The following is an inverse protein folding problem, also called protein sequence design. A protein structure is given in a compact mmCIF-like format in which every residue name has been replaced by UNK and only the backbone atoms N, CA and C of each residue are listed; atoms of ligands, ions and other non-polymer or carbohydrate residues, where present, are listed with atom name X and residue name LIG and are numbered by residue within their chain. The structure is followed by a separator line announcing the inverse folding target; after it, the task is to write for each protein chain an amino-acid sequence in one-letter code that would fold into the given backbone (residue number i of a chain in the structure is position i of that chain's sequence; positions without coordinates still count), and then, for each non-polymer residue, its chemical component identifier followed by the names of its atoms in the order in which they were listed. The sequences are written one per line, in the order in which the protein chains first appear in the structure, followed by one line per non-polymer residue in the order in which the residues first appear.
data_IF_454871984282
#
_entry.id   IF_454871984282
#
_cell.length_a   1.000
_cell.length_b   1.000
_cell.length_c   1.000
_cell.angle_alpha   90.00
_cell.angle_beta   90.00
_cell.angle_gamma   90.00
#
_symmetry.space_group_name_H-M   'P 1'
#
loop_
_entity.id
_entity.type
_entity.pdbx_description
1 polymer ?
#
# COMPACT_ATOMS: atom_id res chain seq x y z
N UNK A 1 44.93 71.12 12.37
CA UNK A 1 45.26 70.08 13.04
C UNK A 1 46.02 69.25 11.90
N UNK A 2 47.38 68.57 11.96
CA UNK A 2 47.72 68.17 11.07
C UNK A 2 47.20 66.94 10.25
N UNK A 3 47.03 66.40 9.08
CA UNK A 3 47.21 65.96 8.52
C UNK A 3 47.24 63.81 9.62
N UNK A 4 47.87 63.98 10.00
CA UNK A 4 48.55 62.91 10.82
C UNK A 4 47.28 62.67 12.29
N UNK A 5 46.65 63.94 12.73
CA UNK A 5 45.84 64.24 13.86
C UNK A 5 44.59 63.93 13.23
N UNK A 6 43.88 64.10 12.22
CA UNK A 6 42.52 63.66 11.57
C UNK A 6 42.70 62.19 11.03
N UNK A 7 43.63 61.18 10.58
CA UNK A 7 44.00 59.85 10.65
C UNK A 7 43.65 59.26 12.07
N UNK A 8 44.35 59.97 12.85
CA UNK A 8 44.76 59.24 14.09
C UNK A 8 43.07 59.03 14.75
N UNK A 9 42.08 60.77 14.58
CA UNK A 9 41.07 60.93 15.29
C UNK A 9 39.74 59.91 14.57
N UNK A 10 40.32 59.69 13.11
CA UNK A 10 39.11 58.96 12.36
C UNK A 10 39.23 57.26 12.73
N UNK A 11 40.54 57.10 13.05
CA UNK A 11 40.95 55.65 13.65
C UNK A 11 40.36 55.23 14.94
N UNK A 12 40.51 56.13 15.34
CA UNK A 12 39.72 56.02 17.31
C UNK A 12 38.21 55.75 17.20
N UNK A 13 37.74 56.68 16.31
CA UNK A 13 36.15 56.87 15.96
C UNK A 13 36.09 55.18 15.17
N UNK A 14 36.26 55.31 14.24
CA UNK A 14 36.29 53.87 13.71
C UNK A 14 36.43 52.58 14.38
N UNK A 15 36.95 52.24 14.93
CA UNK A 15 37.77 51.31 16.20
C UNK A 15 36.06 51.47 17.11
N UNK A 16 35.87 52.33 17.69
CA UNK A 16 34.70 52.34 18.48
C UNK A 16 33.72 52.59 17.82
N UNK A 17 33.03 52.98 16.57
CA UNK A 17 31.93 52.09 15.80
C UNK A 17 32.02 50.85 15.47
N UNK A 18 33.39 50.13 14.96
CA UNK A 18 33.29 48.40 14.71
C UNK A 18 32.71 47.85 16.54
N UNK A 19 33.63 47.93 17.04
CA UNK A 19 33.40 47.16 18.63
C UNK A 19 31.94 47.85 18.91
N UNK A 20 31.31 48.66 18.72
CA UNK A 20 29.85 48.84 18.84
C UNK A 20 28.79 48.32 17.83
N UNK A 21 29.77 47.60 16.61
CA UNK A 21 28.33 47.34 15.53
C UNK A 21 27.83 45.82 16.30
N UNK A 22 26.47 45.66 16.61
CA UNK A 22 25.55 44.76 16.46
C UNK A 22 25.74 43.56 15.51
N UNK A 23 25.56 44.19 14.40
CA UNK A 23 25.29 43.34 13.58
C UNK A 23 25.98 42.75 12.15
N UNK A 24 26.22 41.70 11.78
CA UNK A 24 27.10 41.63 10.07
C UNK A 24 26.93 42.88 9.29
N UNK A 25 26.04 43.39 8.84
CA UNK A 25 25.34 44.42 7.81
C UNK A 25 25.85 45.68 8.72
N UNK A 26 26.00 46.14 9.94
CA UNK A 26 26.53 47.16 10.36
C UNK A 26 27.65 47.52 10.38
N UNK A 27 28.70 46.19 10.18
CA UNK A 27 30.12 46.30 10.12
C UNK A 27 30.23 46.12 8.89
N UNK A 28 29.76 45.72 7.90
CA UNK A 28 29.86 45.88 6.16
C UNK A 28 29.65 47.13 5.56
N UNK A 29 28.67 47.91 6.47
CA UNK A 29 28.71 49.58 6.40
C UNK A 29 29.70 50.82 6.90
N UNK A 30 30.26 50.01 8.28
CA UNK A 30 31.61 50.43 8.34
C UNK A 30 32.56 50.08 7.80
N UNK A 31 32.89 49.16 7.24
CA UNK A 31 34.05 49.11 6.30
C UNK A 31 33.90 49.39 5.30
N UNK A 32 32.93 49.84 4.52
CA UNK A 32 32.06 50.28 3.66
C UNK A 32 32.97 51.69 3.46
N UNK A 33 32.27 52.65 4.59
CA UNK A 33 32.27 54.32 4.60
C UNK A 33 33.75 54.35 4.72
N UNK A 34 34.88 53.56 5.62
CA UNK A 34 36.20 53.47 5.82
C UNK A 34 37.14 52.98 5.22
N UNK A 35 37.19 52.02 4.69
CA UNK A 35 38.28 51.03 4.05
C UNK A 35 37.73 51.12 2.21
N UNK A 36 36.17 51.16 2.31
CA UNK A 36 35.79 51.07 0.61
C UNK A 36 36.68 52.11 -0.35
N UNK A 37 36.30 51.64 -1.57
CA UNK A 37 36.81 52.29 -3.17
C UNK A 37 36.77 54.26 -3.21
N UNK A 38 35.90 54.57 -2.15
CA UNK A 38 35.59 55.85 -1.98
C UNK A 38 35.43 56.18 -0.29
N UNK A 39 36.03 55.24 0.69
CA UNK A 39 36.35 55.19 1.90
C UNK A 39 37.26 56.43 2.66
N UNK A 40 36.90 56.83 3.64
CA UNK A 40 37.66 58.16 4.22
C UNK A 40 39.09 57.61 4.10
N UNK A 41 39.53 56.60 4.92
CA UNK A 41 41.16 56.23 4.47
C UNK A 41 41.71 56.06 3.38
N UNK A 42 40.62 55.53 2.50
CA UNK A 42 41.20 55.81 0.62
C UNK A 42 41.32 56.80 0.43
N UNK A 43 40.48 58.33 0.72
CA UNK A 43 40.46 59.54 0.47
C UNK A 43 41.66 60.13 0.71
N UNK A 44 42.11 59.80 2.11
CA UNK A 44 43.64 60.54 2.73
C UNK A 44 44.73 59.92 1.70
N UNK A 45 44.73 58.93 1.14
CA UNK A 45 45.62 57.85 0.57
C UNK A 45 45.74 58.78 -0.98
N UNK A 46 44.84 59.01 -1.46
CA UNK A 46 44.26 59.75 -2.72
C UNK A 46 44.75 61.12 -2.64
N UNK A 47 44.59 61.82 -1.62
CA UNK A 47 44.98 63.48 -1.70
C UNK A 47 46.66 63.29 -1.28
N UNK A 48 47.24 62.50 -1.15
CA UNK A 48 48.33 62.34 -0.24
C UNK A 48 49.45 63.20 -1.42
N UNK A 49 49.05 63.64 -2.92
CA UNK A 49 49.63 64.44 -3.48
C UNK A 49 49.48 65.89 -3.65
N UNK A 50 48.71 66.60 -2.51
CA UNK A 50 48.45 67.42 -2.01
C UNK A 50 49.26 67.93 -0.79
N UNK A 51 49.80 66.81 -0.21
CA UNK A 51 51.01 66.92 1.24
C UNK A 51 52.03 67.85 0.72
N UNK A 52 52.61 68.20 2.15
CA UNK A 52 54.25 68.48 1.52
C UNK A 52 55.07 67.48 1.23
N UNK A 53 56.48 67.56 0.29
CA UNK A 53 56.99 66.31 -0.03
C UNK A 53 57.79 65.66 1.37
N UNK A 54 58.03 66.63 2.41
CA UNK A 54 58.98 66.31 3.54
C UNK A 54 57.94 65.20 4.22
N UNK A 55 56.60 65.57 4.42
CA UNK A 55 55.78 64.78 5.21
C UNK A 55 55.07 63.58 4.64
N UNK A 56 54.98 63.70 3.33
CA UNK A 56 54.51 62.32 2.73
C UNK A 56 54.45 60.95 3.09
N UNK A 57 55.97 60.76 3.37
CA UNK A 57 56.64 59.09 3.78
C UNK A 57 55.83 59.20 5.42
N UNK A 58 55.24 59.67 6.23
CA UNK A 58 55.69 59.75 7.72
C UNK A 58 53.48 60.09 7.54
N UNK A 59 52.90 60.84 6.67
CA UNK A 59 51.40 60.64 6.63
C UNK A 59 50.54 59.42 5.87
N UNK A 60 51.63 58.60 4.71
CA UNK A 60 51.45 57.28 4.05
C UNK A 60 51.81 56.44 4.98
N UNK A 61 52.55 56.38 5.59
CA UNK A 61 52.98 55.32 7.04
C UNK A 61 51.84 55.56 8.40
N UNK A 62 51.44 56.44 8.32
CA UNK A 62 50.42 56.62 9.63
C UNK A 62 48.56 56.04 8.73
N UNK A 63 48.69 56.59 7.38
CA UNK A 63 47.73 55.94 7.01
C UNK A 63 47.62 54.64 7.03
N UNK A 64 48.54 53.86 6.31
CA UNK A 64 48.63 52.49 6.32
C UNK A 64 48.32 51.58 7.75
N UNK A 65 49.28 52.53 8.28
CA UNK A 65 49.25 51.40 9.90
C UNK A 65 47.69 51.68 10.43
N UNK A 66 46.93 52.72 10.11
CA UNK A 66 45.69 52.74 10.68
C UNK A 66 44.76 52.25 9.83
N UNK A 67 44.57 51.74 8.59
CA UNK A 67 44.27 50.73 7.78
C UNK A 67 44.37 49.63 7.98
N UNK A 68 45.49 49.29 8.64
CA UNK A 68 45.90 47.58 9.03
C UNK A 68 44.90 47.55 10.13
N UNK A 69 45.24 48.09 11.22
CA UNK A 69 44.43 48.27 12.55
C UNK A 69 43.15 48.11 12.42
N UNK A 70 42.50 48.77 11.30
CA UNK A 70 40.90 49.11 11.21
C UNK A 70 40.44 47.13 10.65
N UNK A 71 41.20 47.17 9.40
CA UNK A 71 41.09 45.77 9.08
C UNK A 71 41.16 44.94 9.82
N UNK A 72 42.18 44.71 10.52
CA UNK A 72 42.32 43.26 11.45
C UNK A 72 41.19 43.71 12.64
N UNK A 73 40.64 44.97 13.27
CA UNK A 73 39.54 45.11 13.64
C UNK A 73 38.04 44.83 13.35
N UNK A 74 37.95 45.02 12.02
CA UNK A 74 36.69 44.68 11.18
C UNK A 74 36.61 42.93 11.04
N UNK A 75 37.69 42.24 10.76
CA UNK A 75 38.15 41.01 10.50
C UNK A 75 37.98 40.01 11.70
N UNK A 76 38.17 40.98 12.82
CA UNK A 76 38.31 40.19 14.10
C UNK A 76 37.00 40.19 14.84
N UNK A 77 36.14 41.37 14.56
CA UNK A 77 34.89 41.79 14.95
C UNK A 77 33.87 40.67 14.06
N UNK A 78 33.87 41.08 12.84
CA UNK A 78 33.38 39.59 12.07
C UNK A 78 33.55 38.46 12.41
N UNK A 79 34.41 37.73 12.87
CA UNK A 79 33.95 36.20 13.43
C UNK A 79 33.33 36.56 14.98
N UNK A 80 33.54 37.45 15.86
CA UNK A 80 32.63 37.09 16.46
C UNK A 80 31.01 37.11 16.10
N UNK A 81 30.54 38.23 15.47
CA UNK A 81 29.35 38.42 14.80
C UNK A 81 28.77 37.07 14.05
N UNK A 82 29.34 36.17 13.05
CA UNK A 82 29.65 35.25 12.46
C UNK A 82 29.15 33.82 13.50
N UNK A 83 30.06 34.14 14.73
CA UNK A 83 29.93 33.26 15.42
C UNK A 83 28.90 32.82 16.41
N UNK A 84 28.57 34.15 16.61
CA UNK A 84 26.97 34.64 17.58
C UNK A 84 25.64 34.29 16.95
N UNK A 85 26.19 34.83 15.82
CA UNK A 85 24.72 34.46 14.64
C UNK A 85 24.63 33.06 14.58
N UNK A 86 25.73 32.19 14.08
CA UNK A 86 25.82 30.62 14.59
C UNK A 86 25.06 30.15 15.92
N UNK A 87 25.39 30.20 16.51
CA UNK A 87 25.52 30.35 18.15
C UNK A 87 23.83 30.42 18.22
N UNK A 88 23.35 31.49 17.82
CA UNK A 88 21.86 31.95 17.60
C UNK A 88 21.09 31.02 17.17
N UNK A 89 21.31 30.85 15.27
CA UNK A 89 20.81 29.91 14.81
C UNK A 89 20.88 28.40 15.13
N UNK A 90 21.73 27.98 15.82
CA UNK A 90 21.72 26.47 16.51
C UNK A 90 20.71 26.33 17.06
N UNK A 91 20.95 27.23 17.91
CA UNK A 91 19.41 27.40 19.31
C UNK A 91 18.23 27.37 18.71
N UNK A 92 17.84 28.26 17.94
CA UNK A 92 16.48 28.16 17.54
C UNK A 92 16.15 27.37 16.64
N UNK A 93 16.99 26.84 16.00
CA UNK A 93 16.71 25.48 14.95
C UNK A 93 17.09 24.37 15.52
N UNK A 94 17.08 24.24 16.78
CA UNK A 94 17.34 23.05 18.26
C UNK A 94 16.06 22.87 18.16
N UNK A 95 16.26 21.36 17.84
CA UNK A 95 14.96 20.11 18.23
C UNK A 95 15.41 19.12 18.89
N UNK A 96 13.72 19.03 20.16
CA UNK A 96 14.01 17.92 20.95
C UNK A 96 13.89 16.23 20.39
N UNK A 97 15.03 16.06 20.37
CA UNK A 97 15.22 14.60 19.29
C UNK A 97 14.47 13.27 20.36
N UNK A 98 14.07 13.63 21.74
CA UNK A 98 13.46 12.55 22.18
C UNK A 98 11.87 12.93 22.18
N UNK A 99 11.25 13.89 21.41
CA UNK A 99 10.31 13.65 20.97
C UNK A 99 9.70 12.35 20.20
N UNK A 100 8.67 11.73 19.95
CA UNK A 100 8.41 10.69 19.32
C UNK A 100 8.18 11.18 17.87
N UNK A 101 9.09 10.95 16.36
CA UNK A 101 8.63 11.31 14.73
C UNK A 101 7.27 11.35 14.80
N UNK A 102 6.95 11.65 13.45
CA UNK A 102 5.95 11.12 13.13
C UNK A 102 5.55 9.99 12.71
N UNK A 103 4.68 9.14 13.04
CA UNK A 103 4.13 7.84 12.69
C UNK A 103 3.27 7.98 11.82
N UNK A 104 3.72 7.34 10.81
CA UNK A 104 2.65 7.15 9.51
C UNK A 104 1.81 6.37 9.81
N UNK A 105 0.31 6.42 10.04
CA UNK A 105 -0.89 5.53 10.00
C UNK A 105 -0.42 4.54 9.07
N UNK A 106 -0.43 3.43 9.54
CA UNK A 106 -0.29 2.26 8.25
C UNK A 106 -1.96 1.84 8.20
N UNK A 107 -2.40 2.22 6.88
CA UNK A 107 -3.38 1.18 6.70
C UNK A 107 -3.67 -0.26 7.15
N UNK A 108 -5.21 -0.37 7.18
CA UNK A 108 -5.68 -1.78 7.26
C UNK A 108 -6.57 -2.01 6.39
N UNK A 109 -5.76 -3.62 6.15
CA UNK A 109 -6.80 -4.93 4.95
C UNK A 109 -8.35 -4.61 4.97
N UNK A 110 -8.70 -4.74 4.34
CA UNK A 110 -10.54 -4.48 3.78
C UNK A 110 -10.81 -6.32 4.69
N UNK A 111 -11.87 -6.34 5.33
CA UNK A 111 -12.18 -7.33 6.22
C UNK A 111 -12.32 -8.84 5.22
N UNK A 112 -13.03 -8.43 3.87
CA UNK A 112 -13.18 -9.50 3.30
C UNK A 112 -11.83 -9.95 2.92
N UNK A 113 -10.85 -8.96 2.26
CA UNK A 113 -9.46 -9.69 1.70
C UNK A 113 -8.49 -10.22 3.09
N UNK A 114 -8.69 -9.56 3.63
CA UNK A 114 -8.53 -10.63 5.57
C UNK A 114 -8.55 -12.29 5.73
N UNK A 115 -10.06 -12.11 5.50
CA UNK A 115 -10.65 -13.59 5.76
C UNK A 115 -10.25 -14.77 4.61
N UNK A 116 -10.69 -14.03 3.11
CA UNK A 116 -9.79 -15.01 2.16
C UNK A 116 -8.11 -15.25 2.40
N UNK A 117 -7.17 -14.38 3.10
CA UNK A 117 -6.21 -14.76 2.95
C UNK A 117 -6.08 -15.83 3.98
N UNK A 118 -7.11 -15.36 5.53
CA UNK A 118 -7.19 -16.46 6.68
C UNK A 118 -7.20 -18.11 5.91
N UNK A 119 -8.21 -18.15 5.37
CA UNK A 119 -8.77 -19.21 4.81
C UNK A 119 -7.75 -20.01 3.43
N UNK A 120 -6.81 -18.99 2.36
CA UNK A 120 -5.88 -19.43 1.75
C UNK A 120 -4.61 -20.29 3.01
N UNK A 121 -4.23 -19.38 3.78
CA UNK A 121 -3.52 -19.85 4.49
C UNK A 121 -3.80 -21.35 5.46
N UNK A 122 -4.82 -21.57 6.23
CA UNK A 122 -5.36 -22.62 6.37
C UNK A 122 -5.45 -24.38 5.13
N UNK A 123 -5.79 -24.06 3.55
CA UNK A 123 -5.25 -24.95 3.20
C UNK A 123 -3.95 -25.00 2.08
N UNK A 124 -3.27 -23.72 2.54
CA UNK A 124 -1.83 -23.61 1.71
C UNK A 124 -1.14 -24.71 3.08
N UNK A 125 -1.89 -24.65 4.11
CA UNK A 125 -1.01 -25.82 5.71
C UNK A 125 -1.22 -26.53 5.08
N UNK A 126 -2.15 -27.18 4.48
CA UNK A 126 -2.51 -28.80 4.54
C UNK A 126 -2.17 -29.44 2.48
N UNK A 127 -1.47 -28.45 1.61
CA UNK A 127 -1.20 -28.38 0.56
C UNK A 127 -1.25 -28.14 -0.69
N UNK A 128 -2.66 -27.75 -0.52
CA UNK A 128 -3.07 -26.53 -1.20
C UNK A 128 -2.27 -25.61 -2.26
N UNK A 129 -2.56 -24.97 -3.46
CA UNK A 129 -2.31 -23.90 -4.01
C UNK A 129 -3.10 -23.06 -4.75
N UNK A 130 -2.86 -21.86 -4.23
CA UNK A 130 -3.88 -20.92 -4.66
C UNK A 130 -4.36 -20.80 -6.84
N UNK A 131 -5.28 -21.32 -6.99
CA UNK A 131 -5.67 -21.09 -8.66
C UNK A 131 -6.27 -19.97 -8.90
N UNK A 132 -6.21 -19.00 -9.90
CA UNK A 132 -6.74 -17.64 -10.07
C UNK A 132 -7.68 -18.10 -11.76
N UNK A 133 -8.67 -16.85 -12.07
CA UNK A 133 -9.21 -17.43 -13.21
C UNK A 133 -9.90 -16.14 -13.43
N UNK A 134 -10.31 -15.82 -14.80
CA UNK A 134 -11.11 -14.97 -15.67
C UNK A 134 -12.42 -14.18 -14.56
N UNK A 135 -12.80 -13.65 -14.27
CA UNK A 135 -14.30 -12.92 -13.64
C UNK A 135 -15.17 -12.74 -15.14
N UNK A 136 -14.75 -12.82 -16.06
CA UNK A 136 -15.37 -12.64 -17.43
C UNK A 136 -15.10 -14.09 -17.99
N UNK A 137 -15.94 -15.08 -17.92
CA UNK A 137 -16.14 -16.41 -18.80
C UNK A 137 -16.69 -16.75 -19.91
N UNK A 138 -16.95 -17.98 -20.37
CA UNK A 138 -17.59 -18.34 -21.26
C UNK A 138 -18.33 -19.39 -20.31
N UNK A 139 -19.76 -19.38 -21.46
CA UNK A 139 -20.34 -20.31 -20.96
C UNK A 139 -20.27 -21.62 -20.69
N UNK A 140 -19.30 -22.10 -21.67
CA UNK A 140 -18.71 -23.49 -20.95
C UNK A 140 -18.07 -23.55 -20.24
N UNK A 141 -17.24 -22.64 -19.66
CA UNK A 141 -16.90 -22.83 -18.24
C UNK A 141 -17.37 -22.61 -16.94
N UNK A 142 -18.71 -21.79 -17.57
CA UNK A 142 -19.22 -21.39 -16.34
C UNK A 142 -20.42 -22.34 -16.04
N UNK A 143 -20.48 -23.12 -17.06
CA UNK A 143 -22.18 -24.66 -16.74
C UNK A 143 -21.38 -25.70 -17.81
N UNK A 144 -21.44 -25.84 -19.17
CA UNK A 144 -21.15 -26.52 -19.54
C UNK A 144 -20.30 -27.45 -19.52
N UNK A 145 -18.94 -27.34 -19.23
CA UNK A 145 -17.73 -28.45 -18.85
C UNK A 145 -18.03 -28.53 -17.36
N UNK A 146 -19.10 -27.94 -16.34
CA UNK A 146 -19.59 -28.13 -15.01
C UNK A 146 -20.75 -29.09 -15.45
N UNK A 147 -21.05 -30.02 -15.91
CA UNK A 147 -22.52 -31.05 -16.44
C UNK A 147 -23.51 -30.25 -16.19
N UNK A 148 -23.45 -28.98 -16.46
CA UNK A 148 -24.89 -28.10 -16.24
C UNK A 148 -25.62 -28.11 -17.80
N UNK A 149 -26.95 -28.53 -17.68
CA UNK A 149 -27.60 -28.72 -19.01
C UNK A 149 -28.00 -27.49 -19.42
N UNK A 150 -28.44 -27.72 -20.91
CA UNK A 150 -28.79 -26.12 -21.27
C UNK A 150 -29.85 -25.68 -20.90
N UNK A 151 -30.58 -26.06 -20.57
CA UNK A 151 -32.17 -25.54 -19.54
C UNK A 151 -32.11 -25.68 -18.21
N UNK A 152 -30.57 -25.83 -17.39
CA UNK A 152 -30.79 -25.66 -16.21
C UNK A 152 -31.05 -24.18 -16.02
N UNK A 153 -31.96 -23.82 -14.86
CA UNK A 153 -32.27 -22.68 -14.10
C UNK A 153 -31.55 -21.37 -14.06
N UNK A 154 -29.95 -21.57 -13.66
CA UNK A 154 -29.27 -21.15 -13.51
C UNK A 154 -28.55 -20.74 -14.47
N UNK A 155 -28.89 -21.35 -15.77
CA UNK A 155 -28.56 -20.41 -17.27
C UNK A 155 -29.32 -19.39 -17.63
N UNK A 156 -29.98 -19.21 -16.54
CA UNK A 156 -31.04 -17.76 -17.25
C UNK A 156 -30.44 -16.49 -17.44
N UNK A 157 -31.29 -15.67 -18.14
CA UNK A 157 -30.22 -14.15 -18.23
C UNK A 157 -31.26 -13.58 -16.75
N UNK A 158 -32.47 -14.63 -16.20
CA UNK A 158 -32.75 -13.71 -14.99
C UNK A 158 -31.94 -14.05 -13.71
N UNK A 159 -31.09 -15.15 -14.04
CA UNK A 159 -30.32 -15.22 -12.67
C UNK A 159 -28.30 -15.07 -13.37
N UNK A 160 -28.00 -14.68 -14.49
CA UNK A 160 -26.84 -15.00 -14.98
C UNK A 160 -26.99 -13.20 -15.62
N UNK A 161 -25.06 -12.59 -14.86
CA UNK A 161 -25.29 -11.70 -16.20
C UNK A 161 -24.31 -12.07 -16.79
N UNK A 162 -25.41 -12.15 -18.56
CA UNK A 162 -24.41 -12.07 -19.70
C UNK A 162 -23.74 -10.75 -20.22
N UNK A 163 -22.55 -10.99 -20.89
CA UNK A 163 -22.22 -9.72 -21.07
C UNK A 163 -22.32 -9.50 -22.71
N UNK A 164 -23.03 -8.51 -23.12
CA UNK A 164 -23.20 -7.73 -24.57
C UNK A 164 -22.25 -7.83 -25.29
N UNK A 165 -22.67 -8.76 -26.30
CA UNK A 165 -21.75 -8.82 -27.60
C UNK A 165 -22.03 -7.80 -28.38
N UNK A 166 -21.07 -7.42 -29.12
CA UNK A 166 -21.44 -6.06 -30.27
C UNK A 166 -21.24 -6.48 -31.15
N UNK A 167 -19.87 -7.55 -31.09
CA UNK A 167 -19.33 -7.86 -32.29
C UNK A 167 -20.44 -9.02 -33.27
N UNK A 168 -21.24 -9.70 -31.99
CA UNK A 168 -22.29 -10.82 -32.92
C UNK A 168 -21.36 -12.40 -33.20
N UNK A 169 -20.13 -12.69 -32.82
CA UNK A 169 -19.69 -13.36 -33.53
C UNK A 169 -19.47 -14.83 -32.22
N UNK A 170 -19.97 -14.50 -30.70
CA UNK A 170 -20.07 -15.45 -29.85
C UNK A 170 -21.76 -15.33 -29.46
N UNK A 171 -22.13 -16.49 -29.43
CA UNK A 171 -23.30 -17.01 -29.09
C UNK A 171 -23.57 -18.09 -28.48
N UNK A 172 -24.49 -18.62 -27.20
CA UNK A 172 -24.40 -20.01 -26.81
C UNK A 172 -25.75 -20.83 -27.48
N UNK A 173 -25.87 -21.73 -27.24
CA UNK A 173 -27.35 -22.61 -27.82
C UNK A 173 -28.17 -21.67 -27.95
N UNK A 174 -28.54 -20.68 -26.99
CA UNK A 174 -29.72 -20.23 -27.27
C UNK A 174 -29.73 -18.95 -27.99
N UNK A 175 -28.89 -18.62 -29.16
CA UNK A 175 -28.53 -17.56 -29.39
C UNK A 175 -28.24 -15.95 -28.62
N UNK A 176 -28.00 -16.85 -27.49
CA UNK A 176 -27.69 -15.28 -26.50
C UNK A 176 -25.93 -15.29 -26.60
N UNK A 177 -25.09 -14.11 -26.01
CA UNK A 177 -23.93 -14.13 -25.79
C UNK A 177 -23.26 -15.17 -24.78
N UNK A 178 -22.18 -15.94 -25.50
CA UNK A 178 -21.69 -17.06 -24.42
C UNK A 178 -20.60 -16.22 -23.72
N UNK A 179 -20.57 -15.12 -23.40
CA UNK A 179 -19.31 -14.47 -22.93
C UNK A 179 -20.52 -14.14 -21.31
N UNK A 180 -19.79 -14.04 -20.21
CA UNK A 180 -20.87 -13.78 -18.69
C UNK A 180 -19.71 -13.45 -17.78
N UNK A 181 -20.49 -13.32 -16.54
CA UNK A 181 -19.69 -12.73 -15.51
C UNK A 181 -19.84 -13.78 -14.49
N UNK A 182 -18.90 -14.81 -14.46
CA UNK A 182 -19.04 -15.70 -13.51
C UNK A 182 -19.39 -15.76 -12.31
N UNK A 183 -20.82 -16.78 -12.35
CA UNK A 183 -21.55 -17.10 -11.40
C UNK A 183 -21.14 -17.81 -10.36
N UNK A 184 -19.96 -18.64 -10.32
CA UNK A 184 -19.59 -19.19 -9.79
C UNK A 184 -17.67 -19.25 -9.76
N UNK A 185 -16.77 -19.79 -9.04
CA UNK A 185 -15.42 -20.10 -9.01
C UNK A 185 -14.82 -20.78 -9.51
N UNK A 186 -16.11 -21.92 -9.78
CA UNK A 186 -15.76 -23.55 -9.81
C UNK A 186 -14.83 -23.44 -11.98
N UNK A 187 -15.30 -22.49 -12.82
CA UNK A 187 -14.65 -22.72 -13.68
C UNK A 187 -13.42 -22.65 -13.66
N UNK A 188 -12.33 -22.52 -12.41
CA UNK A 188 -10.94 -21.91 -12.47
C UNK A 188 -11.12 -23.87 -11.88
N UNK A 189 -11.61 -24.73 -11.84
CA UNK A 189 -11.32 -25.69 -11.12
C UNK A 189 -11.18 -26.56 -12.71
N UNK A 190 -11.90 -26.24 -14.01
CA UNK A 190 -12.28 -26.42 -14.87
C UNK A 190 -10.48 -26.25 -15.52
N UNK A 191 -10.40 -24.80 -15.77
CA UNK A 191 -9.14 -24.86 -16.29
C UNK A 191 -7.68 -24.83 -15.55
N UNK A 192 -8.19 -25.77 -14.31
CA UNK A 192 -6.89 -26.03 -13.72
C UNK A 192 -6.87 -27.83 -13.97
N UNK A 193 -7.76 -28.21 -14.26
CA UNK A 193 -7.75 -29.95 -14.77
C UNK A 193 -7.03 -29.76 -16.26
N UNK A 194 -7.26 -28.39 -16.57
CA UNK A 194 -7.16 -28.65 -18.13
C UNK A 194 -5.50 -28.39 -18.17
N UNK A 195 -4.91 -27.71 -17.42
CA UNK A 195 -3.33 -27.10 -17.64
C UNK A 195 -2.44 -27.72 -16.83
N UNK A 196 -2.96 -28.49 -15.47
CA UNK A 196 -1.96 -28.76 -14.51
C UNK A 196 -1.83 -30.54 -14.97
N UNK A 197 -0.96 -31.15 -14.04
CA UNK A 197 -0.92 -32.58 -14.10
C UNK A 197 -1.20 -33.20 -12.70
N UNK A 198 -1.66 -34.16 -12.70
CA UNK A 198 -2.15 -34.77 -11.77
C UNK A 198 -0.93 -34.77 -10.53
N UNK A 199 -1.31 -35.00 -9.34
CA UNK A 199 -2.60 -34.23 -8.32
C UNK A 199 -2.56 -32.91 -8.34
N UNK A 200 -3.93 -32.66 -8.12
CA UNK A 200 -4.20 -31.27 -8.51
C UNK A 200 -4.85 -31.19 -7.00
N UNK A 201 -4.30 -29.98 -6.11
CA UNK A 201 -4.83 -29.68 -4.70
C UNK A 201 -4.76 -28.52 -4.63
N UNK A 202 -6.16 -27.40 -5.24
CA UNK A 202 -6.55 -26.08 -4.91
C UNK A 202 -7.64 -25.60 -4.58
N UNK A 203 -6.74 -24.18 -3.85
CA UNK A 203 -8.24 -23.29 -3.80
C UNK A 203 -8.20 -22.04 -5.01
N UNK A 204 -9.41 -21.75 -5.07
CA UNK A 204 -10.05 -20.85 -6.32
C UNK A 204 -10.94 -19.72 -5.20
N UNK A 205 -10.28 -18.77 -4.72
CA UNK A 205 -10.83 -17.64 -4.14
C UNK A 205 -11.07 -16.54 -5.51
N UNK A 206 -12.08 -15.91 -4.99
CA UNK A 206 -12.77 -14.67 -6.62
C UNK A 206 -14.28 -14.25 -6.76
N UNK A 207 -14.27 -13.27 -7.11
CA UNK A 207 -15.60 -12.45 -6.87
C UNK A 207 -16.33 -13.83 -8.11
N UNK A 208 -17.69 -13.48 -7.60
CA UNK A 208 -18.80 -14.03 -8.30
C UNK A 208 -19.86 -13.21 -8.54
N UNK A 209 -20.82 -13.27 -9.66
CA UNK A 209 -21.84 -12.78 -9.81
C UNK A 209 -22.68 -12.95 -10.39
N UNK A 210 -24.36 -12.90 -9.18
CA UNK A 210 -25.20 -13.31 -9.75
C UNK A 210 -26.87 -12.42 -9.71
N UNK A 211 -27.51 -12.36 -10.47
CA UNK A 211 -28.59 -11.00 -10.91
C UNK A 211 -29.84 -11.53 -9.50
N UNK A 212 -29.16 -11.52 -8.28
CA UNK A 212 -29.85 -11.18 -7.04
C UNK A 212 -29.89 -9.93 -6.84
N UNK A 213 -31.53 -9.83 -5.94
CA UNK A 213 -32.06 -8.26 -5.79
C UNK A 213 -31.38 -7.97 -4.13
N UNK A 214 -30.49 -6.74 -4.55
CA UNK A 214 -29.74 -6.42 -3.31
C UNK A 214 -30.84 -6.20 -1.77
N UNK A 215 -30.61 -7.31 -0.83
CA UNK A 215 -31.07 -7.70 0.69
C UNK A 215 -30.02 -7.57 1.70
N UNK A 216 -30.41 -7.37 2.73
CA UNK A 216 -29.33 -7.60 4.03
C UNK A 216 -28.12 -8.73 4.17
N UNK A 217 -28.58 -9.99 3.02
CA UNK A 217 -28.36 -11.28 2.93
C UNK A 217 -27.36 -11.62 1.75
N UNK A 218 -28.14 -10.71 0.97
CA UNK A 218 -27.52 -11.22 -0.60
C UNK A 218 -27.43 -9.99 -1.47
N UNK A 219 -25.67 -10.05 -1.95
CA UNK A 219 -25.52 -8.79 -3.57
C UNK A 219 -25.21 -9.39 -4.70
N UNK A 220 -25.54 -8.67 -5.47
CA UNK A 220 -25.36 -9.14 -7.18
C UNK A 220 -23.67 -9.36 -7.22
N UNK A 221 -22.97 -8.80 -6.42
CA UNK A 221 -21.62 -9.48 -6.38
C UNK A 221 -21.18 -9.70 -5.07
N UNK A 222 -20.75 -11.09 -4.97
CA UNK A 222 -20.18 -11.19 -3.70
C UNK A 222 -18.63 -11.89 -3.76
N UNK A 223 -17.60 -12.79 -2.85
CA UNK A 223 -16.81 -13.49 -2.66
C UNK A 223 -17.07 -15.00 -2.11
N UNK A 224 -16.18 -15.75 -3.18
CA UNK A 224 -16.50 -17.56 -3.29
C UNK A 224 -15.01 -17.76 -3.07
N UNK A 225 -14.93 -18.86 -2.19
CA UNK A 225 -13.50 -19.74 -2.55
C UNK A 225 -14.06 -21.15 -2.55
N UNK A 226 -13.56 -21.78 -3.55
CA UNK A 226 -13.66 -23.13 -3.71
C UNK A 226 -12.64 -23.72 -3.75
N UNK A 227 -12.59 -25.43 -3.31
CA UNK A 227 -11.54 -26.56 -3.09
C UNK A 227 -12.02 -27.14 -4.18
N UNK A 228 -10.66 -27.69 -4.95
CA UNK A 228 -10.86 -29.23 -5.58
C UNK A 228 -8.95 -29.83 -5.23
N UNK A 229 -9.89 -31.46 -5.13
CA UNK A 229 -8.98 -32.10 -5.10
C UNK A 229 -9.17 -33.34 -6.28
N UNK A 230 -8.08 -33.44 -7.29
CA UNK A 230 -7.93 -34.53 -8.24
C UNK A 230 -7.07 -35.29 -7.48
N UNK A 231 -6.59 -37.03 -7.24
CA UNK A 231 -5.65 -37.62 -6.73
C UNK A 231 -6.46 -39.11 -6.77
N UNK A 232 -5.81 -40.08 -7.11
CA UNK A 232 -6.35 -41.44 -6.66
C UNK A 232 -6.21 -41.42 -5.78
N UNK A 233 -7.73 -42.22 -5.45
CA UNK A 233 -8.39 -42.71 -3.95
C UNK A 233 -8.83 -41.76 -3.04
N UNK A 234 -8.81 -40.68 -3.59
CA UNK A 234 -9.78 -39.88 -3.07
C UNK A 234 -11.33 -40.34 -2.16
N UNK A 235 -11.47 -39.80 -1.36
CA UNK A 235 -13.14 -40.70 -0.99
C UNK A 235 -13.84 -39.65 -0.53
N UNK A 236 -15.06 -39.76 -0.34
CA UNK A 236 -15.83 -38.51 0.35
C UNK A 236 -15.51 -38.50 1.78
N UNK A 237 -15.00 -39.21 2.41
CA UNK A 237 -14.11 -39.33 3.59
C UNK A 237 -13.34 -38.59 3.87
N UNK A 238 -12.28 -38.40 2.79
CA UNK A 238 -11.17 -37.36 2.92
C UNK A 238 -11.88 -35.85 2.88
N UNK A 239 -13.02 -35.71 1.90
CA UNK A 239 -13.63 -34.51 1.63
C UNK A 239 -14.12 -34.02 3.37
N UNK A 240 -14.90 -34.67 3.98
CA UNK A 240 -15.45 -34.74 4.78
C UNK A 240 -14.40 -34.52 6.06
N UNK A 241 -13.35 -35.27 5.89
CA UNK A 241 -11.89 -34.53 6.95
C UNK A 241 -11.13 -33.53 6.96
N UNK A 242 -11.05 -33.42 5.20
CA UNK A 242 -10.49 -31.55 5.32
C UNK A 242 -11.68 -30.77 5.19
N UNK A 243 -12.70 -30.56 5.38
CA UNK A 243 -14.03 -30.00 5.31
C UNK A 243 -14.03 -29.42 7.03
N UNK A 244 -14.05 -30.80 7.58
CA UNK A 244 -14.18 -30.54 8.99
C UNK A 244 -13.00 -29.97 10.11
N UNK A 245 -11.62 -30.14 8.97
CA UNK A 245 -10.40 -29.57 9.67
C UNK A 245 -10.38 -27.93 9.05
N UNK A 246 -11.31 -27.60 7.98
CA UNK A 246 -11.30 -26.67 7.53
C UNK A 246 -12.44 -25.41 8.77
N UNK A 247 -13.45 -26.05 9.03
CA UNK A 247 -14.41 -25.05 10.05
C UNK A 247 -13.76 -25.25 11.63
N UNK A 248 -13.23 -26.39 11.77
CA UNK A 248 -12.36 -26.03 13.29
C UNK A 248 -11.36 -25.26 13.19
N UNK A 249 -10.94 -24.89 12.12
CA UNK A 249 -9.41 -23.59 12.30
C UNK A 249 -9.79 -22.51 11.74
N UNK A 250 -11.51 -22.33 11.30
CA UNK A 250 -12.20 -21.05 11.27
C UNK A 250 -12.73 -20.88 12.45
N UNK A 251 -13.66 -21.55 12.89
CA UNK A 251 -14.47 -21.08 13.78
C UNK A 251 -14.36 -21.77 14.86
N UNK A 252 -13.62 -22.45 15.79
CA UNK A 252 -13.02 -23.26 16.59
C UNK A 252 -13.19 -24.59 17.00
N UNK A 253 -12.10 -25.38 17.45
CA UNK A 253 -11.71 -26.83 17.95
C UNK A 253 -13.13 -27.31 18.14
N UNK A 254 -13.79 -26.67 19.19
CA UNK A 254 -15.17 -27.07 19.82
C UNK A 254 -16.27 -27.25 18.37
N UNK A 255 -16.15 -26.92 17.57
CA UNK A 255 -17.31 -26.51 16.24
C UNK A 255 -17.50 -27.94 15.92
N UNK A 256 -18.45 -28.71 15.81
CA UNK A 256 -19.19 -29.71 15.14
C UNK A 256 -19.52 -29.30 14.05
N UNK A 257 -18.98 -30.26 12.91
CA UNK A 257 -19.56 -29.98 11.43
C UNK A 257 -20.51 -31.10 10.89
N UNK A 258 -21.94 -30.75 10.15
CA UNK A 258 -23.04 -31.54 9.82
C UNK A 258 -23.00 -31.68 7.99
N UNK A 259 -23.21 -32.92 7.16
CA UNK A 259 -23.09 -32.98 6.04
C UNK A 259 -24.52 -33.29 6.32
N UNK A 260 -25.27 -33.11 4.81
CA UNK A 260 -26.82 -33.28 4.58
C UNK A 260 -26.53 -33.29 2.87
N UNK A 261 -26.95 -34.65 2.93
CA UNK A 261 -27.57 -34.61 1.12
C UNK A 261 -28.04 -33.49 0.38
N UNK A 262 -27.51 -33.40 -0.67
CA UNK A 262 -28.32 -32.43 -1.86
C UNK A 262 -27.72 -32.77 -3.39
N UNK A 263 -28.38 -31.86 -4.21
CA UNK A 263 -27.86 -32.22 -5.50
C UNK A 263 -27.23 -31.01 -6.05
N UNK A 264 -25.78 -31.56 -6.78
CA UNK A 264 -25.40 -30.02 -7.76
C UNK A 264 -25.16 -31.06 -8.84
N UNK A 265 -25.12 -30.37 -10.28
CA UNK A 265 -24.96 -31.00 -11.67
C UNK A 265 -23.41 -31.66 -11.53
N UNK A 266 -22.49 -30.75 -10.88
CA UNK A 266 -21.11 -31.03 -11.20
C UNK A 266 -20.77 -31.86 -9.74
N UNK A 267 -21.19 -32.82 -9.22
CA UNK A 267 -20.74 -33.07 -7.97
C UNK A 267 -21.89 -34.66 -7.72
N UNK A 268 -21.25 -35.85 -7.78
CA UNK A 268 -21.63 -37.06 -7.07
C UNK A 268 -21.16 -38.19 -6.27
N UNK A 269 -21.53 -38.33 -4.69
CA UNK A 269 -22.37 -37.90 -4.19
C UNK A 269 -22.35 -36.38 -4.05
N UNK A 270 -23.47 -35.22 -3.38
CA UNK A 270 -23.16 -34.50 -3.11
C UNK A 270 -23.74 -33.95 -1.90
N UNK A 271 -23.17 -32.91 -0.53
CA UNK A 271 -23.77 -32.58 0.27
C UNK A 271 -23.91 -30.99 0.76
N UNK A 272 -24.56 -30.34 1.30
CA UNK A 272 -24.36 -29.52 1.97
C UNK A 272 -23.50 -29.62 3.47
N UNK A 273 -22.74 -28.56 3.80
CA UNK A 273 -21.79 -28.46 5.17
C UNK A 273 -22.45 -27.74 5.86
N UNK A 274 -22.69 -27.86 7.35
CA UNK A 274 -23.20 -27.18 8.38
C UNK A 274 -22.40 -27.07 9.45
N UNK A 275 -22.17 -26.44 10.10
CA UNK A 275 -20.93 -25.56 11.18
C UNK A 275 -22.10 -25.36 12.84
N UNK A 276 -22.02 -26.11 13.65
CA UNK A 276 -22.51 -25.29 15.10
C UNK A 276 -22.40 -24.32 14.80
N UNK A 277 -23.85 -23.73 15.71
CA UNK A 277 -23.93 -22.14 15.45
C UNK A 277 -23.05 -21.79 16.54
N UNK A 278 -21.77 -20.68 16.63
CA UNK A 278 -21.59 -20.64 17.54
C UNK A 278 -21.91 -19.17 18.61
N UNK A 279 -22.80 -19.16 18.46
CA UNK A 279 -23.70 -18.21 19.26
C UNK A 279 -24.17 -18.98 20.77
N UNK A 280 -24.98 -19.81 19.94
CA UNK A 280 -25.88 -20.95 20.90
C UNK A 280 -25.21 -22.26 21.21
N UNK A 281 -24.03 -22.90 20.38
CA UNK A 281 -23.97 -23.81 20.98
C UNK A 281 -24.48 -24.91 20.38
N UNK A 282 -25.75 -24.86 19.43
CA UNK A 282 -26.68 -25.86 19.00
C UNK A 282 -27.59 -26.02 19.68
N UNK A 283 -28.08 -24.96 20.88
CA UNK A 283 -29.31 -24.98 21.24
C UNK A 283 -30.36 -24.12 20.28
N UNK A 284 -29.79 -23.69 19.15
CA UNK A 284 -31.11 -22.81 18.31
C UNK A 284 -30.92 -21.21 18.96
N UNK A 285 -30.84 -20.61 18.16
CA UNK A 285 -31.05 -18.75 18.27
C UNK A 285 -31.42 -17.93 17.23
N UNK A 286 -31.60 -16.57 17.46
CA UNK A 286 -32.05 -15.98 16.07
C UNK A 286 -30.90 -16.06 15.07
N UNK A 287 -29.63 -16.25 15.27
CA UNK A 287 -28.53 -16.32 14.50
C UNK A 287 -28.81 -17.57 13.50
N UNK A 288 -29.35 -18.60 13.96
CA UNK A 288 -29.43 -19.69 13.31
C UNK A 288 -30.79 -20.24 13.16
N UNK A 289 -31.68 -19.16 13.21
CA UNK A 289 -32.94 -19.29 12.94
C UNK A 289 -33.91 -20.32 13.78
N UNK A 290 -33.06 -21.20 14.77
CA UNK A 290 -33.40 -22.12 15.78
C UNK A 290 -33.10 -23.79 15.54
N UNK A 291 -32.17 -23.59 14.49
CA UNK A 291 -31.98 -24.44 14.49
C UNK A 291 -30.39 -25.47 14.70
N UNK A 292 -30.23 -24.35 15.43
CA UNK A 292 -28.18 -24.74 16.30
C UNK A 292 -27.24 -25.03 15.37
N UNK A 293 -27.66 -24.67 13.83
CA UNK A 293 -26.76 -24.89 12.67
C UNK A 293 -26.55 -23.89 11.70
N UNK A 294 -25.29 -23.38 11.34
CA UNK A 294 -25.45 -22.19 10.12
C UNK A 294 -24.63 -23.57 9.11
N UNK A 295 -25.39 -23.24 7.91
CA UNK A 295 -24.83 -23.76 6.56
C UNK A 295 -23.66 -22.82 5.92
N UNK A 296 -22.56 -23.64 5.65
CA UNK A 296 -21.37 -23.03 5.23
C UNK A 296 -20.89 -22.80 3.36
N UNK A 297 -21.18 -24.49 2.46
CA UNK A 297 -21.00 -24.47 1.67
C UNK A 297 -21.71 -25.96 1.47
N UNK A 298 -21.87 -26.07 -0.24
CA UNK A 298 -21.99 -27.04 -0.82
C UNK A 298 -20.58 -27.91 -0.99
N UNK A 299 -20.65 -29.39 -1.14
CA UNK A 299 -19.54 -29.98 -1.54
C UNK A 299 -19.86 -31.19 -2.46
N UNK A 300 -19.16 -31.84 -2.72
CA UNK A 300 -19.68 -33.07 -3.32
C UNK A 300 -17.92 -33.73 -3.90
N UNK A 301 -18.32 -35.43 -4.54
CA UNK A 301 -16.91 -35.74 -5.26
C UNK A 301 -17.45 -34.77 -6.69
N UNK A 302 -16.13 -34.63 -7.42
CA UNK A 302 -16.54 -34.55 -8.80
C UNK A 302 -17.31 -35.40 -9.53
N UNK A 303 -18.14 -35.12 -10.10
CA UNK A 303 -18.96 -35.95 -11.52
C UNK A 303 -18.41 -36.41 -12.61
N UNK A 304 -18.00 -37.64 -12.93
CA UNK A 304 -17.04 -37.92 -13.77
C UNK A 304 -17.53 -37.91 -14.93
N UNK A 305 -18.60 -37.22 -15.49
CA UNK A 305 -18.73 -36.10 -16.88
C UNK A 305 -17.52 -34.86 -16.49
N UNK A 306 -17.39 -34.32 -15.74
CA UNK A 306 -16.44 -33.24 -15.26
C UNK A 306 -15.12 -33.47 -15.45
N UNK A 307 -14.74 -34.47 -14.85
CA UNK A 307 -13.65 -34.92 -15.28
C UNK A 307 -13.25 -35.54 -16.68
N UNK A 308 -13.94 -36.29 -17.03
CA UNK A 308 -13.97 -36.21 -18.51
C UNK A 308 -13.70 -34.95 -19.70
N UNK A 309 -14.85 -34.34 -19.45
CA UNK A 309 -14.94 -32.96 -19.97
C UNK A 309 -13.58 -32.33 -20.00
N UNK A 310 -13.00 -32.70 -18.62
CA UNK A 310 -12.03 -31.77 -18.92
C UNK A 310 -10.68 -32.52 -19.18
N UNK A 311 -10.66 -33.84 -19.52
CA UNK A 311 -9.38 -34.75 -20.18
C UNK A 311 -9.33 -35.63 -19.01
N UNK A 312 -9.62 -35.77 -17.68
CA UNK A 312 -9.19 -36.37 -16.52
C UNK A 312 -10.09 -38.06 -16.91
N UNK A 313 -9.56 -38.88 -17.12
CA UNK A 313 -10.28 -40.33 -17.11
C UNK A 313 -10.78 -40.60 -15.78
N UNK A 314 -11.88 -40.61 -15.57
CA UNK A 314 -12.46 -40.70 -13.79
C UNK A 314 -12.15 -42.58 -13.60
N UNK A 315 -11.78 -43.45 -14.14
CA UNK A 315 -11.27 -44.42 -13.86
C UNK A 315 -10.15 -45.15 -13.45
N UNK A 316 -9.24 -43.45 -13.74
CA UNK A 316 -7.78 -44.00 -13.34
C UNK A 316 -7.43 -43.55 -11.88
#
# INVERSE_FOLDING_TARGET
MSVIDEVQALQAATLAEIDQAATSDALEAIRIKVVGKSGSLTGYLRSMGQVAPEERAQVGKTVNAARNEVEGALEAKKKELAGAELAARMEADAIDITLPGRVQQMGTRHLINRITDEIAEVFLGIGYSVATGPEVETDYYNFEALNAPADHPSRSMQDTFYVRDLSGDTTNVKGESDVLLRTQTSGVQVHAMEDQELPIYIIAPGKVYRRDVADPSHLPQFNQIEGLVVDKGITFGDLKGTLDYFCKQMFGEERKTRFRAHYFPFTEPSAEADVSCGICHGEGCRMCKGTGWIEILGCGMVDPNVLSMSGIDPEE
#
